data_IF_065373082582
#
_entry.id   IF_065373082582
#
_cell.length_a   1.000
_cell.length_b   1.000
_cell.length_c   1.000
_cell.angle_alpha   90.00
_cell.angle_beta   90.00
_cell.angle_gamma   90.00
#
_symmetry.space_group_name_H-M   'P 1'
#
loop_
_entity.id
_entity.type
_entity.pdbx_description
1 polymer ?
#
# COMPACT_ATOMS: atom_id res chain seq x y z
N UNK A 1 5.69 -8.74 10.38
CA UNK A 1 6.44 -7.27 10.85
C UNK A 1 6.61 -6.74 8.94
N UNK A 2 7.73 -7.20 8.75
CA UNK A 2 8.79 -6.36 7.72
C UNK A 2 8.04 -6.14 6.63
N UNK A 3 6.96 -6.47 6.25
CA UNK A 3 5.32 -5.70 5.32
C UNK A 3 5.47 -4.16 5.71
N UNK A 4 5.12 -4.06 6.92
CA UNK A 4 4.23 -3.31 7.58
C UNK A 4 5.72 -2.07 7.21
N UNK A 5 6.44 -2.73 7.99
CA UNK A 5 7.81 -2.01 8.88
C UNK A 5 8.33 -1.08 6.80
N UNK A 6 8.15 -2.03 5.87
CA UNK A 6 7.93 -1.56 4.66
C UNK A 6 7.03 -0.69 4.24
N UNK A 7 6.05 -0.76 4.07
CA UNK A 7 5.22 0.10 4.07
C UNK A 7 5.05 2.01 4.99
N UNK A 8 5.57 1.48 6.07
CA UNK A 8 5.69 2.41 6.45
C UNK A 8 7.28 3.72 6.41
N UNK A 9 8.12 2.85 6.38
CA UNK A 9 9.46 3.14 5.65
C UNK A 9 9.06 4.12 4.20
N UNK A 10 9.14 3.18 3.55
CA UNK A 10 8.83 3.96 2.01
C UNK A 10 8.26 4.71 1.80
N UNK A 11 7.18 4.71 2.02
CA UNK A 11 5.43 4.95 1.77
C UNK A 11 4.68 6.75 2.31
N UNK A 12 5.50 6.52 3.98
CA UNK A 12 5.19 7.40 4.79
C UNK A 12 6.61 8.15 5.05
N UNK A 13 7.66 7.54 5.83
CA UNK A 13 8.68 8.60 6.36
C UNK A 13 9.65 8.77 5.44
N UNK A 14 9.78 8.63 4.08
CA UNK A 14 10.53 9.12 3.44
C UNK A 14 10.23 9.60 2.61
N UNK A 15 9.22 9.71 1.98
CA UNK A 15 8.43 10.89 1.26
C UNK A 15 7.83 11.96 2.63
N UNK A 16 7.73 12.04 3.65
CA UNK A 16 6.95 12.95 5.14
C UNK A 16 5.44 13.00 5.26
N UNK A 17 4.53 11.62 4.72
CA UNK A 17 3.46 11.78 4.60
C UNK A 17 3.00 11.51 6.08
N UNK A 18 2.08 12.09 6.48
CA UNK A 18 1.11 12.31 7.56
C UNK A 18 0.41 11.06 7.82
N UNK A 19 0.95 10.24 8.59
CA UNK A 19 -0.49 8.63 8.70
C UNK A 19 -1.91 9.61 9.14
N UNK A 20 -3.12 8.85 8.24
CA UNK A 20 -4.25 9.48 8.65
C UNK A 20 -5.32 7.89 9.02
N UNK A 21 -6.20 7.94 9.88
CA UNK A 21 -6.93 6.60 9.95
C UNK A 21 -7.64 5.59 8.89
N UNK A 22 -7.90 6.87 7.98
CA UNK A 22 -8.28 6.50 6.60
C UNK A 22 -7.10 5.50 5.96
N UNK A 23 -6.06 6.00 5.94
CA UNK A 23 -4.64 4.97 4.26
C UNK A 23 -4.95 3.11 4.71
N UNK A 24 -4.77 2.76 5.74
CA UNK A 24 -4.63 1.55 5.58
C UNK A 24 -5.55 0.57 5.91
N UNK A 25 -6.73 1.42 5.69
CA UNK A 25 -7.70 0.65 4.82
C UNK A 25 -8.13 0.50 3.49
N UNK A 26 -7.85 1.97 3.26
CA UNK A 26 -7.83 2.52 1.79
C UNK A 26 -6.79 1.36 1.30
N UNK A 27 -5.70 1.38 1.49
CA UNK A 27 -4.48 0.68 0.93
C UNK A 27 -4.35 -0.67 0.76
N UNK A 28 -4.98 -1.29 1.84
CA UNK A 28 -6.10 -3.07 1.64
C UNK A 28 -6.80 -2.80 0.92
N UNK A 29 -7.54 -2.22 0.71
CA UNK A 29 -8.63 -1.69 -0.09
C UNK A 29 -8.06 -2.02 -1.73
N UNK A 30 -6.53 -1.31 -2.17
CA UNK A 30 -6.23 -1.38 -3.20
C UNK A 30 -5.22 -2.75 -4.06
N UNK A 31 -5.19 -3.12 -2.32
CA UNK A 31 -4.23 -4.94 -2.28
C UNK A 31 -4.94 -5.28 -2.71
N UNK A 32 -6.83 -5.37 -2.36
CA UNK A 32 -7.69 -6.37 -2.91
C UNK A 32 -7.87 -6.72 -3.82
N UNK A 33 -8.17 -5.27 -4.77
CA UNK A 33 -8.90 -5.14 -6.12
C UNK A 33 -7.50 -5.58 -6.99
N UNK A 34 -6.23 -5.15 -6.86
CA UNK A 34 -5.15 -5.66 -7.44
C UNK A 34 -5.04 -7.09 -7.96
N UNK A 35 -5.21 -7.59 -6.23
CA UNK A 35 -4.86 -9.32 -6.88
C UNK A 35 -6.02 -10.03 -7.28
N UNK A 36 -7.12 -8.88 -6.96
CA UNK A 36 -8.85 -9.64 -7.66
C UNK A 36 -8.47 -9.87 -9.09
N UNK A 37 -8.08 -8.64 -9.95
CA UNK A 37 -7.28 -8.11 -11.25
C UNK A 37 -6.54 -9.01 -11.47
N UNK A 38 -5.90 -9.24 -10.96
CA UNK A 38 -4.39 -10.24 -11.24
C UNK A 38 -4.77 -11.73 -11.27
N UNK A 39 -6.24 -12.11 -10.45
CA UNK A 39 -6.19 -13.04 -10.07
C UNK A 39 -5.63 -14.25 -9.76
N UNK A 40 -4.74 -13.49 -8.52
CA UNK A 40 -3.26 -14.07 -7.67
C UNK A 40 -4.28 -13.67 -6.08
N UNK A 41 -3.60 -14.42 -5.54
CA UNK A 41 -4.20 -14.60 -3.91
C UNK A 41 -3.45 -13.08 -2.84
N UNK A 42 -4.39 -12.56 -2.52
CA UNK A 42 -4.10 -11.11 -1.35
C UNK A 42 -3.06 -11.40 -0.83
N UNK A 43 -1.95 -10.79 -0.48
CA UNK A 43 -0.84 -10.72 0.14
C UNK A 43 -0.40 -9.19 -0.02
N UNK A 44 0.01 -9.22 1.22
CA UNK A 44 1.24 -7.80 1.87
C UNK A 44 2.71 -8.46 1.51
N UNK A 45 3.00 -8.64 0.15
CA UNK A 45 4.49 -8.42 -0.13
C UNK A 45 4.14 -6.88 -0.72
N UNK A 46 5.99 -6.74 -0.65
CA UNK A 46 7.08 -5.62 -1.00
C UNK A 46 6.26 -4.93 -2.45
N UNK A 47 5.68 -6.01 -3.47
CA UNK A 47 5.32 -5.26 -4.97
C UNK A 47 3.83 -5.00 -4.81
N UNK A 48 3.31 -5.45 -3.83
CA UNK A 48 1.82 -5.25 -4.15
C UNK A 48 1.32 -4.12 -2.82
N UNK A 49 2.49 -4.21 -2.42
CA UNK A 49 1.92 -3.01 -1.51
C UNK A 49 2.99 -1.57 -2.40
N UNK A 50 3.61 -1.55 -2.97
CA UNK A 50 3.81 -0.88 -4.24
C UNK A 50 3.01 -0.28 -5.02
N UNK A 51 2.23 -1.27 -5.74
CA UNK A 51 1.03 -1.00 -6.74
C UNK A 51 0.20 -0.28 -6.07
N UNK A 52 -0.03 -0.55 -4.94
CA UNK A 52 -1.35 -0.02 -3.87
C UNK A 52 -0.71 1.15 -3.41
N UNK A 53 0.28 1.54 -3.16
CA UNK A 53 0.79 3.45 -2.62
C UNK A 53 1.23 3.75 -3.78
N UNK A 54 1.63 3.25 -5.00
CA UNK A 54 1.82 4.06 -6.28
C UNK A 54 0.45 4.64 -6.95
N UNK A 55 -0.61 4.08 -6.72
CA UNK A 55 -2.18 3.84 -7.37
C UNK A 55 -3.35 5.26 -6.15
N UNK A 56 -2.56 4.88 -4.50
CA UNK A 56 -2.95 5.63 -3.30
C UNK A 56 -2.80 6.93 -2.97
N UNK A 57 -1.30 7.01 -3.68
CA UNK A 57 -0.64 8.26 -3.35
C UNK A 57 -0.74 9.03 -4.25
N UNK A 58 -0.88 8.74 -5.59
CA UNK A 58 -0.66 9.73 -7.09
C UNK A 58 -0.93 11.51 -6.82
N UNK A 59 0.56 12.00 -7.04
CA UNK A 59 0.30 13.61 -7.13
C UNK A 59 -0.27 13.61 -8.19
N UNK A 60 -1.27 14.53 -7.72
CA UNK A 60 -1.99 15.19 -9.35
C UNK A 60 -1.48 16.75 -9.41
#
# INVERSE_FOLDING_TARGET
DDALAYLLQEWYIKPSRKLRASHPRDLCDQILDIAHYLAVEPVMSKEMIDKAAESYFVEL
#
